data_IF_594324209517
#
_entry.id   IF_594324209517
#
_cell.length_a   1.000
_cell.length_b   1.000
_cell.length_c   1.000
_cell.angle_alpha   90.00
_cell.angle_beta   90.00
_cell.angle_gamma   90.00
#
_symmetry.space_group_name_H-M   'P 1'
#
loop_
_entity.id
_entity.type
_entity.pdbx_description
1 polymer ?
#
# COMPACT_ATOMS: atom_id res chain seq x y z
N UNK A 1 2.85 -7.78 -5.67
CA UNK A 1 2.90 -6.29 -5.10
C UNK A 1 1.31 -5.87 -4.41
N UNK A 2 0.52 -6.08 -5.64
CA UNK A 2 -1.22 -6.03 -5.35
C UNK A 2 -1.97 -6.62 -4.59
N UNK A 3 -1.33 -8.69 -4.29
CA UNK A 3 -2.14 -9.16 -4.04
C UNK A 3 -1.33 -9.62 -2.36
N UNK A 4 -0.44 -8.30 -2.18
CA UNK A 4 0.82 -8.72 -0.61
C UNK A 4 0.17 -7.02 -0.45
N UNK A 5 -0.57 -6.29 -1.04
CA UNK A 5 -0.97 -5.03 -0.46
C UNK A 5 -0.11 -3.80 -0.34
N UNK A 6 0.60 -4.14 -0.82
CA UNK A 6 2.04 -2.69 -0.83
C UNK A 6 1.21 -1.45 -2.05
N UNK A 7 0.20 -1.76 -2.58
CA UNK A 7 0.30 -0.83 -4.03
C UNK A 7 -1.10 -0.17 -2.66
N UNK A 8 -1.30 1.52 -3.25
CA UNK A 8 -2.00 2.28 -2.35
C UNK A 8 -2.75 3.28 -3.57
N UNK A 9 -2.01 3.36 -4.86
CA UNK A 9 -2.40 3.93 -5.86
C UNK A 9 -2.12 3.43 -7.02
N UNK A 10 -2.72 3.30 -8.24
CA UNK A 10 -2.19 3.59 -9.60
C UNK A 10 -2.35 4.57 -10.54
N UNK A 11 -1.31 4.88 -11.14
CA UNK A 11 -1.37 6.02 -12.42
C UNK A 11 -1.06 5.80 -13.61
N UNK A 12 -1.05 6.05 -14.45
CA UNK A 12 -0.46 6.06 -16.11
C UNK A 12 0.23 6.46 -16.17
N UNK A 13 1.30 7.03 -15.62
CA UNK A 13 2.83 7.45 -15.99
C UNK A 13 3.10 7.53 -17.77
N UNK A 14 1.77 8.39 -18.54
CA UNK A 14 1.62 8.46 -19.73
C UNK A 14 2.75 9.55 -20.05
N UNK A 15 2.90 9.24 -21.44
CA UNK A 15 4.47 10.05 -22.00
C UNK A 15 4.00 10.21 -22.88
N UNK A 16 3.56 9.41 -24.14
CA UNK A 16 2.66 9.61 -25.06
C UNK A 16 1.96 8.36 -26.15
N UNK A 17 1.59 8.57 -27.23
CA UNK A 17 0.40 7.63 -27.85
C UNK A 17 0.77 6.33 -28.39
N UNK A 18 1.87 6.38 -28.38
CA UNK A 18 2.89 5.02 -29.16
C UNK A 18 3.69 4.22 -28.04
N UNK A 19 4.20 4.90 -27.13
CA UNK A 19 5.85 4.03 -25.97
C UNK A 19 5.03 3.88 -24.91
N UNK A 20 4.31 5.04 -24.33
CA UNK A 20 4.01 5.25 -23.16
C UNK A 20 2.62 5.50 -23.26
N UNK A 21 1.43 4.50 -23.52
CA UNK A 21 0.08 4.64 -24.01
C UNK A 21 -0.73 4.91 -22.40
N UNK A 22 -1.87 5.49 -22.55
CA UNK A 22 -3.07 5.40 -21.10
C UNK A 22 -3.47 4.30 -21.62
N UNK A 23 -3.14 3.62 -20.33
CA UNK A 23 -4.25 2.00 -19.77
C UNK A 23 -5.54 2.15 -18.99
N UNK A 24 -5.33 3.03 -18.70
CA UNK A 24 -5.79 2.99 -17.16
C UNK A 24 -7.13 2.54 -16.85
N UNK A 25 -8.21 2.33 -18.13
CA UNK A 25 -9.52 1.47 -18.12
C UNK A 25 -9.09 -0.03 -18.12
N UNK A 26 -8.48 -0.56 -18.93
CA UNK A 26 -7.72 -1.59 -18.99
C UNK A 26 -7.26 -2.07 -17.43
N UNK A 27 -6.27 -1.28 -16.89
CA UNK A 27 -5.91 -1.82 -15.57
C UNK A 27 -6.72 -1.91 -14.56
N UNK A 28 -7.73 -1.38 -14.98
CA UNK A 28 -9.08 -0.75 -13.67
C UNK A 28 -9.91 -2.27 -13.96
N UNK A 29 -9.99 -2.52 -15.02
CA UNK A 29 -11.18 -3.69 -15.54
C UNK A 29 -10.15 -5.01 -15.17
N UNK A 30 -9.14 -4.93 -14.81
CA UNK A 30 -8.03 -6.25 -14.68
C UNK A 30 -8.26 -6.36 -13.05
N UNK A 31 -8.11 -4.98 -12.62
CA UNK A 31 -7.86 -4.87 -11.13
C UNK A 31 -9.00 -5.30 -10.41
N UNK A 32 -10.68 -4.83 -10.64
CA UNK A 32 -11.93 -5.04 -10.29
C UNK A 32 -12.01 -6.55 -10.87
N UNK A 33 -11.68 -7.45 -11.51
CA UNK A 33 -11.73 -8.64 -12.41
C UNK A 33 -11.20 -9.70 -11.04
N UNK A 34 -10.09 -9.42 -10.89
CA UNK A 34 -8.69 -9.65 -10.20
C UNK A 34 -8.72 -10.27 -8.75
N UNK A 35 -9.29 -8.75 -7.72
CA UNK A 35 -8.62 -8.72 -6.48
C UNK A 35 -10.71 -8.17 -6.03
N UNK A 36 -11.28 -7.34 -6.21
CA UNK A 36 -12.68 -6.37 -6.36
C UNK A 36 -12.89 -5.54 -6.69
N UNK A 37 -14.03 -5.32 -7.23
CA UNK A 37 -14.47 -3.97 -7.82
C UNK A 37 -13.88 -2.48 -6.72
N UNK A 38 -14.07 -2.79 -5.59
CA UNK A 38 -13.75 -2.16 -3.90
C UNK A 38 -12.60 -1.95 -4.18
N UNK A 39 -11.47 -2.72 -4.17
CA UNK A 39 -10.15 -2.82 -4.19
C UNK A 39 -9.44 -1.78 -5.34
N UNK A 40 -10.57 -1.74 -6.82
CA UNK A 40 -10.21 -1.17 -7.45
C UNK A 40 -10.98 0.49 -7.41
N UNK A 41 -11.50 0.89 -7.23
CA UNK A 41 -12.16 2.26 -6.55
C UNK A 41 -11.18 2.26 -5.86
N UNK A 42 -10.38 1.95 -4.87
CA UNK A 42 -9.93 2.42 -3.69
C UNK A 42 -8.32 2.62 -4.49
N UNK A 43 -7.67 2.00 -5.46
CA UNK A 43 -6.50 2.07 -5.59
C UNK A 43 -6.68 3.53 -6.98
N UNK A 44 -7.31 3.64 -7.59
CA UNK A 44 -7.51 4.83 -8.93
C UNK A 44 -8.37 5.98 -8.39
N UNK A 45 -8.79 5.59 -7.93
CA UNK A 45 -10.11 7.27 -7.72
C UNK A 45 -10.04 7.47 -6.46
N UNK A 46 -10.02 6.90 -4.89
CA UNK A 46 -10.61 6.96 -3.81
C UNK A 46 -9.10 7.60 -2.97
N UNK A 47 -7.87 6.83 -3.13
CA UNK A 47 -6.72 7.12 -2.58
C UNK A 47 -6.18 8.19 -3.51
N UNK A 48 -5.73 8.02 -4.69
CA UNK A 48 -5.52 9.76 -5.54
C UNK A 48 -6.41 10.72 -5.33
N UNK A 49 -7.72 10.53 -5.42
CA UNK A 49 -8.55 11.43 -4.62
C UNK A 49 -8.18 12.02 -2.79
N UNK A 50 -8.39 11.35 -2.24
CA UNK A 50 -7.56 11.49 -0.72
C UNK A 50 -6.05 12.18 -0.93
N UNK A 51 -5.53 11.92 -1.48
CA UNK A 51 -4.10 12.18 -1.95
C UNK A 51 -4.04 14.00 -2.02
N UNK A 52 -4.76 14.57 -3.29
CA UNK A 52 -5.36 15.69 -3.37
C UNK A 52 -5.59 16.62 -2.34
N UNK A 53 -6.58 16.20 -1.36
CA UNK A 53 -7.25 16.48 -0.22
C UNK A 53 -6.45 16.49 1.11
N UNK A 54 -4.94 15.83 0.29
CA UNK A 54 -4.36 16.14 2.14
C UNK A 54 -5.21 15.74 3.37
N UNK A 55 -6.04 13.61 3.06
CA UNK A 55 -6.53 12.86 4.04
C UNK A 55 -6.02 11.73 4.00
N UNK A 56 -6.24 11.05 4.92
CA UNK A 56 -5.29 9.96 5.18
C UNK A 56 -6.13 8.56 4.05
N UNK A 57 -4.58 8.02 3.63
CA UNK A 57 -5.12 7.04 2.76
C UNK A 57 -6.14 5.87 3.51
N UNK A 58 -6.97 4.69 2.40
CA UNK A 58 -7.57 3.47 3.06
C UNK A 58 -6.36 2.68 2.76
N UNK A 59 -6.31 2.08 3.87
CA UNK A 59 -5.10 0.64 3.78
C UNK A 59 -6.21 -0.90 3.22
N UNK A 60 -5.98 -1.53 2.56
CA UNK A 60 -6.69 -2.55 2.24
C UNK A 60 -6.49 -3.71 2.81
N UNK A 61 -5.33 -3.73 3.65
CA UNK A 61 -4.84 -5.08 4.56
C UNK A 61 -4.67 -4.39 6.01
N UNK A 62 -5.16 -5.39 6.69
CA UNK A 62 -4.90 -4.98 8.51
C UNK A 62 -3.30 -5.62 8.75
N UNK A 63 -2.63 -4.50 9.17
CA UNK A 63 -1.34 -5.50 9.99
C UNK A 63 0.16 -5.12 8.98
N UNK A 64 -0.17 -3.76 7.65
CA UNK A 64 1.06 -3.84 7.58
C UNK A 64 1.94 -2.78 8.39
N UNK A 65 1.33 -1.83 9.26
CA UNK A 65 2.24 -1.56 9.94
C UNK A 65 2.41 -1.80 11.36
N UNK A 66 1.40 -2.67 11.39
CA UNK A 66 2.22 -3.81 12.77
C UNK A 66 3.91 -3.14 13.12
N UNK A 67 3.99 -1.96 13.52
CA UNK A 67 5.55 -1.96 13.63
C UNK A 67 6.45 -3.22 14.25
N UNK A 68 6.95 -3.77 13.82
CA UNK A 68 7.67 -4.97 14.87
C UNK A 68 8.06 -4.26 16.06
N UNK A 69 7.00 -5.32 17.17
CA UNK A 69 7.44 -4.84 18.49
C UNK A 69 9.27 -5.29 18.64
N UNK A 70 10.28 -4.30 18.90
CA UNK A 70 11.32 -4.48 19.40
C UNK A 70 11.34 -5.30 20.27
N UNK A 71 11.26 -7.10 19.91
CA UNK A 71 11.57 -7.58 21.20
C UNK A 71 13.17 -7.60 21.59
N UNK A 72 13.77 -6.69 21.85
CA UNK A 72 15.03 -6.48 22.46
C UNK A 72 15.14 -5.39 23.30
N UNK A 73 15.26 -5.42 24.39
CA UNK A 73 15.47 -4.74 25.35
C UNK A 73 15.35 -5.18 26.87
N UNK A 74 14.70 -6.38 27.04
CA UNK A 74 14.34 -7.00 28.34
C UNK A 74 15.27 -8.01 28.78
N UNK A 75 15.59 -8.93 27.29
CA UNK A 75 16.82 -9.56 28.29
C UNK A 75 18.10 -9.33 28.18
N UNK A 76 18.27 -8.23 27.45
CA UNK A 76 20.19 -7.84 27.85
C UNK A 76 20.04 -7.19 29.30
N UNK A 77 19.06 -6.27 29.30
CA UNK A 77 18.74 -5.21 30.74
C UNK A 77 19.24 -6.16 31.69
N UNK A 78 18.41 -7.20 32.06
CA UNK A 78 18.13 -8.05 32.58
C UNK A 78 19.91 -9.13 32.56
N UNK A 79 20.09 -9.30 31.68
CA UNK A 79 22.01 -9.86 31.94
C UNK A 79 23.02 -8.74 32.16
N UNK A 80 22.54 -7.54 32.16
CA UNK A 80 23.20 -6.82 32.48
C UNK A 80 23.23 -6.46 34.15
N UNK A 81 22.57 -6.88 34.70
CA UNK A 81 21.88 -6.70 36.33
C UNK A 81 22.44 -7.79 36.77
N UNK A 82 22.31 -8.95 35.89
CA UNK A 82 23.08 -10.46 36.95
C UNK A 82 24.07 -10.53 36.84
N UNK A 83 25.16 -9.18 35.90
CA UNK A 83 26.26 -9.63 35.99
C UNK A 83 27.55 -8.94 37.20
N UNK A 84 26.89 -8.87 37.86
CA UNK A 84 27.58 -8.08 38.91
C UNK A 84 27.78 -9.08 40.25
#
# INVERSE_FOLDING_TARGET
MLNIGCVHVIASDVHGLKKRPILMKDAYDFVASNQSKEIAEILFYENPKRILHNEPLIHNFDGYFEERKKTGSLKNKLKSIFKL
#
